data_IF_657535361610
#
_entry.id   IF_657535361610
#
_cell.length_a   1.000
_cell.length_b   1.000
_cell.length_c   1.000
_cell.angle_alpha   90.00
_cell.angle_beta   90.00
_cell.angle_gamma   90.00
#
_symmetry.space_group_name_H-M   'P 1'
#
loop_
_entity.id
_entity.type
_entity.pdbx_description
1 polymer ?
#
# COMPACT_ATOMS: atom_id res chain seq x y z
N UNK A 1 -92.58 24.10 -6.93
CA UNK A 1 -92.52 23.14 -7.95
C UNK A 1 -91.63 23.20 -9.21
N UNK A 2 -91.39 21.96 -9.40
CA UNK A 2 -90.58 21.07 -9.99
C UNK A 2 -90.29 21.98 -11.12
N UNK A 3 -89.00 21.59 -11.96
CA UNK A 3 -88.51 20.45 -12.77
C UNK A 3 -87.23 20.48 -13.34
N UNK A 4 -86.27 19.59 -13.52
CA UNK A 4 -85.83 19.16 -14.38
C UNK A 4 -84.94 19.74 -15.62
N UNK A 5 -83.82 19.93 -15.88
CA UNK A 5 -82.76 18.94 -16.98
C UNK A 5 -81.52 19.92 -17.38
N UNK A 6 -80.22 19.07 -16.78
CA UNK A 6 -79.99 18.26 -17.64
C UNK A 6 -79.23 18.96 -18.46
N UNK A 7 -77.66 19.28 -18.50
CA UNK A 7 -76.26 18.61 -19.55
C UNK A 7 -74.86 19.91 -19.51
N UNK A 8 -74.27 18.72 -18.71
CA UNK A 8 -72.69 18.59 -19.38
C UNK A 8 -71.97 19.97 -19.53
N UNK A 9 -70.49 19.78 -18.73
CA UNK A 9 -69.37 20.12 -19.48
C UNK A 9 -68.29 19.58 -18.71
N UNK A 10 -67.26 19.10 -19.95
CA UNK A 10 -66.30 18.20 -19.49
C UNK A 10 -65.29 18.62 -18.62
N UNK A 11 -64.42 18.77 -17.13
CA UNK A 11 -63.17 18.80 -16.66
C UNK A 11 -61.87 17.93 -17.11
N UNK A 12 -61.07 18.49 -17.73
CA UNK A 12 -59.94 17.68 -18.14
C UNK A 12 -59.13 17.55 -17.32
N UNK A 13 -58.94 16.12 -16.78
CA UNK A 13 -58.24 15.48 -15.17
C UNK A 13 -56.72 15.64 -15.94
N UNK A 14 -55.93 16.62 -15.86
CA UNK A 14 -53.82 16.18 -16.56
C UNK A 14 -53.70 15.19 -15.77
N UNK A 15 -53.35 14.21 -15.92
CA UNK A 15 -52.74 13.08 -14.67
C UNK A 15 -51.33 13.85 -14.39
N UNK A 16 -50.45 14.29 -13.55
CA UNK A 16 -49.18 14.31 -13.10
C UNK A 16 -48.74 12.71 -12.44
N UNK A 17 -47.97 12.12 -13.64
CA UNK A 17 -47.36 11.38 -13.01
C UNK A 17 -46.08 11.88 -12.38
N UNK A 18 -46.15 11.92 -11.34
CA UNK A 18 -44.39 12.09 -10.22
C UNK A 18 -43.45 10.97 -10.39
N UNK A 19 -42.83 11.07 -10.89
CA UNK A 19 -41.81 10.03 -11.34
C UNK A 19 -40.48 10.56 -10.18
N UNK A 20 -40.65 9.49 -9.10
CA UNK A 20 -39.46 9.64 -7.92
C UNK A 20 -38.53 8.86 -7.72
N UNK A 21 -37.64 9.84 -8.55
CA UNK A 21 -36.16 9.81 -8.97
C UNK A 21 -35.84 9.69 -7.20
N UNK A 22 -35.40 8.05 -7.05
CA UNK A 22 -34.92 7.49 -5.89
C UNK A 22 -33.46 7.77 -6.32
N UNK A 23 -32.51 8.96 -5.82
CA UNK A 23 -31.24 9.25 -6.07
C UNK A 23 -30.19 8.35 -4.80
N UNK A 24 -29.79 7.10 -5.77
CA UNK A 24 -28.64 6.54 -5.02
C UNK A 24 -27.64 6.93 -4.82
N UNK A 25 -27.56 8.14 -3.41
CA UNK A 25 -26.43 8.32 -2.86
C UNK A 25 -25.43 6.99 -2.75
N UNK A 26 -24.26 7.06 -3.48
CA UNK A 26 -23.47 6.19 -3.74
C UNK A 26 -22.96 6.70 -2.07
N UNK A 27 -22.87 6.32 -1.21
CA UNK A 27 -21.94 6.35 0.38
C UNK A 27 -20.69 5.61 -0.14
N UNK A 28 -19.97 7.07 -0.20
CA UNK A 28 -18.33 6.44 -0.23
C UNK A 28 -18.16 5.47 1.17
N UNK A 29 -18.02 4.13 0.94
CA UNK A 29 -17.70 2.89 1.70
C UNK A 29 -16.50 3.29 1.92
N UNK A 30 -16.10 4.28 3.50
CA UNK A 30 -15.09 4.56 4.11
C UNK A 30 -14.63 3.03 4.59
N UNK A 31 -14.00 2.12 4.01
CA UNK A 31 -13.06 0.67 4.29
C UNK A 31 -12.10 1.59 5.38
N UNK A 32 -12.67 1.54 6.68
CA UNK A 32 -11.75 1.95 7.68
C UNK A 32 -10.44 0.63 7.92
N UNK A 33 -9.22 1.03 7.60
CA UNK A 33 -8.37 -0.09 7.63
C UNK A 33 -8.75 -0.96 9.21
N UNK A 34 -9.48 -2.72 9.40
CA UNK A 34 -9.50 -3.08 10.26
C UNK A 34 -8.31 -2.79 11.75
N UNK A 35 -8.46 -3.16 13.06
CA UNK A 35 -7.44 -3.08 13.57
C UNK A 35 -6.70 -4.24 13.34
N UNK A 36 -5.48 -3.82 12.89
CA UNK A 36 -4.75 -5.19 12.63
C UNK A 36 -4.38 -6.36 13.50
N UNK A 37 -4.58 -5.78 14.83
CA UNK A 37 -5.41 -7.45 16.02
C UNK A 37 -6.07 -8.51 15.63
N UNK A 38 -6.96 -8.01 14.50
CA UNK A 38 -8.45 -8.77 14.04
C UNK A 38 -8.12 -9.41 13.79
N UNK A 39 -7.06 -9.32 12.43
CA UNK A 39 -6.31 -10.21 11.44
C UNK A 39 -5.89 -11.64 11.58
N UNK A 40 -5.83 -12.57 10.80
CA UNK A 40 -5.03 -13.74 10.84
C UNK A 40 -3.68 -13.48 11.03
N UNK A 41 -3.12 -13.87 11.77
CA UNK A 41 -1.04 -13.97 11.50
C UNK A 41 -0.70 -14.93 10.96
N UNK A 42 -0.22 -15.00 9.85
CA UNK A 42 0.71 -16.15 9.20
C UNK A 42 1.71 -15.70 9.39
N UNK A 43 2.69 -17.26 9.98
CA UNK A 43 4.25 -16.90 10.00
C UNK A 43 4.81 -16.90 8.81
N UNK A 44 6.08 -15.63 8.85
CA UNK A 44 6.57 -14.77 7.52
C UNK A 44 7.30 -16.29 6.80
N UNK A 45 8.04 -16.56 7.52
CA UNK A 45 9.27 -17.89 6.75
C UNK A 45 8.14 -19.05 6.11
N UNK A 46 7.43 -19.37 7.16
CA UNK A 46 6.44 -20.39 6.16
C UNK A 46 5.80 -20.26 5.24
N UNK A 47 5.40 -19.04 5.15
CA UNK A 47 5.01 -18.63 4.08
C UNK A 47 5.01 -18.35 2.87
N UNK A 48 6.43 -17.65 3.07
CA UNK A 48 7.43 -17.55 1.83
C UNK A 48 8.11 -19.18 1.15
N UNK A 49 8.35 -19.83 2.45
CA UNK A 49 8.71 -21.08 2.11
C UNK A 49 7.77 -22.15 1.19
N UNK A 50 6.34 -21.83 1.81
CA UNK A 50 5.64 -22.53 0.80
C UNK A 50 5.47 -21.77 -0.58
N UNK A 51 5.46 -20.88 -0.36
CA UNK A 51 5.43 -20.29 -2.31
C UNK A 51 6.87 -20.40 -3.23
N UNK A 52 8.17 -20.85 -2.41
CA UNK A 52 8.94 -21.22 -2.79
C UNK A 52 8.29 -22.63 -3.59
N UNK A 53 7.96 -23.40 -2.14
CA UNK A 53 7.99 -24.92 -2.58
C UNK A 53 7.11 -25.12 -3.58
N UNK A 54 5.97 -23.97 -3.88
CA UNK A 54 4.70 -24.44 -5.29
C UNK A 54 5.51 -23.61 -6.43
N UNK A 55 6.79 -23.43 -5.81
CA UNK A 55 6.98 -22.48 -7.52
C UNK A 55 7.14 -21.41 -8.16
N UNK A 56 6.08 -20.51 -7.67
CA UNK A 56 5.58 -19.37 -7.77
C UNK A 56 6.28 -17.82 -7.30
N UNK A 57 7.77 -18.24 -7.40
CA UNK A 57 8.33 -17.39 -6.75
C UNK A 57 9.08 -16.77 -7.97
N UNK A 58 9.22 -15.26 -7.88
CA UNK A 58 10.17 -14.61 -8.72
C UNK A 58 11.49 -13.43 -8.24
N UNK A 59 12.22 -12.78 -9.07
CA UNK A 59 13.26 -12.23 -8.42
C UNK A 59 12.82 -11.03 -9.52
N UNK A 60 13.35 -9.77 -8.01
CA UNK A 60 13.16 -8.19 -8.68
C UNK A 60 14.13 -8.13 -7.31
N UNK A 61 14.62 -6.40 -7.80
CA UNK A 61 15.88 -5.52 -7.42
C UNK A 61 14.64 -3.68 -7.39
N UNK A 62 15.03 -3.50 -6.40
CA UNK A 62 14.32 -1.74 -6.16
C UNK A 62 15.69 -1.10 -6.60
N UNK A 63 15.12 -0.14 -7.84
CA UNK A 63 15.27 0.40 -8.69
C UNK A 63 15.37 1.67 -8.25
N UNK A 64 14.17 2.70 -8.05
CA UNK A 64 13.84 3.84 -8.24
C UNK A 64 14.38 4.53 -7.07
N UNK A 65 14.88 6.11 -7.74
CA UNK A 65 15.61 6.72 -6.27
C UNK A 65 14.77 7.13 -5.59
N UNK A 66 14.89 7.35 -3.85
CA UNK A 66 14.34 7.39 -2.59
C UNK A 66 14.98 9.13 -2.42
N UNK A 67 14.72 9.54 -1.38
CA UNK A 67 14.79 10.63 -0.70
C UNK A 67 14.97 9.92 0.96
N UNK A 68 16.15 10.40 1.22
CA UNK A 68 15.95 10.22 3.26
C UNK A 68 16.47 10.96 3.97
N UNK A 69 16.92 11.14 5.08
CA UNK A 69 17.00 11.86 6.10
C UNK A 69 17.56 11.04 7.64
N UNK A 70 18.55 11.93 8.50
CA UNK A 70 18.21 10.66 9.57
C UNK A 70 17.69 10.97 10.42
N UNK A 71 16.96 10.09 10.96
CA UNK A 71 15.73 10.00 11.67
C UNK A 71 16.09 10.46 13.19
N UNK A 72 15.39 11.37 13.92
CA UNK A 72 15.81 11.73 15.36
C UNK A 72 15.25 10.43 16.15
N UNK A 73 16.48 10.79 17.21
CA UNK A 73 16.31 9.66 18.28
C UNK A 73 14.66 9.79 18.83
N UNK A 74 14.25 8.73 19.16
CA UNK A 74 12.85 8.36 19.86
C UNK A 74 11.68 8.66 18.56
N UNK A 75 11.69 9.07 17.65
CA UNK A 75 11.11 9.62 16.00
C UNK A 75 10.53 8.22 16.32
N UNK A 76 9.12 8.19 15.76
CA UNK A 76 7.94 7.32 15.69
C UNK A 76 7.67 7.38 14.29
N UNK A 77 7.65 6.77 13.29
CA UNK A 77 7.23 6.64 11.91
C UNK A 77 6.16 6.23 11.49
N UNK A 78 4.86 6.58 10.80
CA UNK A 78 3.61 6.20 10.83
C UNK A 78 3.60 6.28 9.23
N UNK A 79 3.90 4.66 8.48
CA UNK A 79 3.78 4.67 7.17
C UNK A 79 2.48 4.77 6.79
N UNK A 80 1.83 5.65 5.98
CA UNK A 80 0.23 5.56 5.62
C UNK A 80 0.96 5.55 4.10
N UNK A 81 -0.10 4.78 3.73
CA UNK A 81 -0.36 4.55 1.81
C UNK A 81 -1.49 5.08 1.53
N UNK A 82 -1.86 5.77 0.44
CA UNK A 82 -2.82 6.38 -0.13
C UNK A 82 -3.79 5.70 -0.32
N UNK A 83 -4.90 5.44 0.00
CA UNK A 83 -6.01 4.61 0.01
C UNK A 83 -5.68 3.57 0.83
N UNK A 84 -5.26 3.40 1.61
CA UNK A 84 -5.26 1.85 2.58
C UNK A 84 -5.36 2.20 3.62
N UNK A 85 -4.44 4.02 4.19
CA UNK A 85 -4.48 4.27 5.34
C UNK A 85 -3.16 3.66 6.34
N UNK A 86 -3.14 3.68 7.46
CA UNK A 86 -2.22 3.14 8.12
C UNK A 86 -1.57 1.78 7.82
N UNK A 87 -0.43 2.01 7.28
CA UNK A 87 0.02 0.47 6.86
C UNK A 87 1.05 -0.33 8.05
N UNK A 88 1.33 0.53 9.09
CA UNK A 88 2.78 0.13 10.27
C UNK A 88 3.05 1.24 10.92
N UNK A 89 2.63 1.22 12.41
CA UNK A 89 3.88 2.49 13.03
C UNK A 89 4.87 1.92 13.49
N UNK A 90 6.48 2.63 13.18
CA UNK A 90 7.26 2.44 13.44
C UNK A 90 7.87 1.86 15.50
N UNK A 91 8.46 1.25 15.34
CA UNK A 91 9.41 1.38 16.54
C UNK A 91 10.24 2.74 17.37
N UNK A 92 10.25 3.19 18.28
CA UNK A 92 11.21 4.23 18.46
C UNK A 92 12.51 4.58 17.52
N UNK A 93 12.76 5.17 16.92
CA UNK A 93 14.05 5.38 16.00
C UNK A 93 15.19 5.30 17.20
N UNK A 94 16.37 5.29 16.67
CA UNK A 94 17.46 5.05 17.40
C UNK A 94 18.56 5.65 16.45
N UNK A 95 19.43 6.05 17.55
CA UNK A 95 20.56 6.85 17.00
C UNK A 95 21.24 6.39 15.57
N UNK A 96 21.32 6.99 14.46
CA UNK A 96 21.70 6.61 12.75
C UNK A 96 20.52 6.10 12.36
N UNK A 97 19.59 5.76 12.59
CA UNK A 97 18.55 5.26 11.60
C UNK A 97 18.10 6.64 10.92
N UNK A 98 17.47 6.19 9.55
CA UNK A 98 16.83 7.15 8.67
C UNK A 98 15.59 6.63 8.10
N UNK A 99 15.05 7.68 7.93
CA UNK A 99 13.51 7.88 7.60
C UNK A 99 13.88 8.00 5.75
N UNK A 100 13.03 6.96 4.90
CA UNK A 100 13.40 6.85 4.03
C UNK A 100 12.03 7.66 3.24
N UNK A 101 12.06 8.20 2.26
CA UNK A 101 10.42 8.28 1.43
C UNK A 101 11.05 7.79 0.04
N UNK A 102 9.94 6.72 -0.02
CA UNK A 102 9.57 6.49 -1.73
C UNK A 102 9.10 7.56 -2.65
N UNK A 103 9.71 7.36 -3.81
CA UNK A 103 9.25 8.50 -4.65
C UNK A 103 8.04 7.56 -5.24
N UNK A 104 6.75 7.68 -4.79
CA UNK A 104 5.75 7.10 -5.75
C UNK A 104 4.40 7.68 -5.13
N UNK A 105 4.10 9.03 -6.01
CA UNK A 105 3.06 10.02 -5.96
C UNK A 105 1.50 8.78 -5.73
N UNK A 106 1.38 7.84 -6.24
CA UNK A 106 0.07 6.88 -6.11
C UNK A 106 -0.04 6.04 -5.35
N UNK A 107 0.94 5.37 -4.25
CA UNK A 107 0.47 5.63 -2.72
C UNK A 107 1.15 6.92 -1.82
N UNK A 108 1.14 8.11 -2.01
CA UNK A 108 1.56 8.98 -1.49
C UNK A 108 2.93 9.39 -0.90
N UNK A 109 3.83 8.53 -1.29
CA UNK A 109 5.17 9.03 -1.37
C UNK A 109 5.34 8.67 0.26
N UNK A 110 5.30 7.28 0.89
CA UNK A 110 5.65 6.94 1.83
C UNK A 110 6.70 6.75 2.40
N UNK A 111 6.41 7.38 4.09
CA UNK A 111 7.92 7.29 4.54
C UNK A 111 7.50 6.13 5.57
N UNK A 112 9.19 5.48 5.61
CA UNK A 112 9.63 4.13 6.35
C UNK A 112 10.86 4.48 6.98
N UNK A 113 10.60 4.04 8.44
CA UNK A 113 11.92 3.85 9.49
C UNK A 113 12.75 2.95 8.90
N UNK A 114 14.19 3.48 8.44
CA UNK A 114 15.48 1.97 7.91
C UNK A 114 16.09 2.31 9.27
N UNK A 115 16.88 1.19 9.56
CA UNK A 115 17.86 0.89 10.59
C UNK A 115 19.01 1.10 9.93
N UNK A 116 19.98 1.71 10.94
CA UNK A 116 21.21 2.45 10.51
C UNK A 116 21.83 1.04 9.59
N UNK A 117 21.92 -0.03 9.85
CA UNK A 117 22.54 -1.00 9.54
C UNK A 117 22.40 -1.37 8.07
N UNK A 118 20.71 -1.50 8.06
CA UNK A 118 20.24 -1.95 6.60
C UNK A 118 20.00 -0.80 5.87
N UNK A 119 20.21 0.55 6.36
CA UNK A 119 19.97 1.55 5.56
C UNK A 119 21.53 1.62 4.39
N UNK A 120 22.63 1.70 5.36
CA UNK A 120 24.16 1.45 4.28
C UNK A 120 23.81 0.26 4.03
N UNK A 121 23.55 -0.84 4.48
CA UNK A 121 23.39 -2.59 3.24
C UNK A 121 22.58 -2.01 2.11
N UNK A 122 21.38 -1.25 1.96
CA UNK A 122 20.67 -0.85 0.81
C UNK A 122 20.92 0.36 -0.22
N UNK A 123 21.59 1.30 0.12
CA UNK A 123 21.03 2.46 -0.01
C UNK A 123 22.60 3.14 -0.58
N UNK A 124 22.80 4.03 -1.60
CA UNK A 124 24.03 4.36 -2.03
C UNK A 124 23.67 6.67 -2.30
N UNK A 125 24.76 7.00 -1.87
CA UNK A 125 24.57 8.64 -2.30
C UNK A 125 24.38 8.45 -3.28
N UNK A 126 23.19 9.39 -3.79
CA UNK A 126 22.80 9.71 -5.35
C UNK A 126 23.89 10.58 -5.55
N UNK A 127 25.24 10.19 -6.80
CA UNK A 127 25.92 10.77 -7.38
C UNK A 127 25.51 11.92 -8.40
N UNK A 128 24.00 11.69 -9.22
CA UNK A 128 23.44 12.57 -10.06
C UNK A 128 21.94 12.38 -9.29
N UNK A 129 21.01 13.38 -9.03
CA UNK A 129 19.57 13.21 -8.63
C UNK A 129 18.84 14.28 -10.22
N UNK A 130 18.43 13.69 -10.37
CA UNK A 130 17.02 14.76 -11.38
C UNK A 130 15.78 14.71 -10.24
N UNK A 131 15.88 14.44 -9.12
CA UNK A 131 14.83 14.66 -7.94
C UNK A 131 15.08 16.23 -7.97
N UNK A 132 13.94 16.40 -8.17
CA UNK A 132 13.79 18.26 -7.88
C UNK A 132 13.66 18.12 -6.17
N UNK A 133 14.60 18.01 -5.13
CA UNK A 133 14.75 18.20 -3.62
C UNK A 133 14.17 19.28 -3.43
N UNK A 134 13.65 20.61 -3.98
CA UNK A 134 13.49 22.03 -3.36
C UNK A 134 11.73 21.74 -3.39
N UNK A 135 11.15 20.76 -3.87
CA UNK A 135 9.66 20.14 -3.52
C UNK A 135 9.39 19.91 -2.08
N UNK A 136 10.59 19.27 -1.34
CA UNK A 136 10.73 18.33 -0.28
C UNK A 136 11.78 19.23 1.13
N UNK A 137 11.06 18.70 2.26
CA UNK A 137 11.77 19.60 3.26
C UNK A 137 13.63 19.19 3.20
N UNK A 138 14.21 20.74 3.63
CA UNK A 138 15.48 20.73 3.34
C UNK A 138 16.72 20.14 3.93
N UNK A 139 16.16 18.94 4.59
CA UNK A 139 16.64 17.95 5.58
C UNK A 139 16.85 16.40 4.50
N UNK A 140 16.08 16.32 3.56
CA UNK A 140 15.87 15.43 2.99
C UNK A 140 17.41 15.29 1.79
N UNK A 141 17.91 14.54 1.55
CA UNK A 141 18.89 14.08 0.25
C UNK A 141 18.33 12.93 -0.06
N UNK A 142 19.04 12.94 -2.08
CA UNK A 142 18.51 11.58 -2.72
C UNK A 142 19.65 10.35 -2.35
N UNK A 143 19.00 9.20 -2.40
CA UNK A 143 19.75 7.62 -2.31
C UNK A 143 19.16 6.94 -3.64
N UNK A 144 20.11 6.30 -3.93
CA UNK A 144 19.87 5.21 -4.94
C UNK A 144 20.07 3.77 -4.33
N UNK A 145 19.20 3.17 -4.50
CA UNK A 145 19.19 1.58 -4.21
C UNK A 145 20.53 0.87 -4.44
N UNK A 146 21.31 -0.25 -4.21
CA UNK A 146 22.09 -0.89 -4.29
C UNK A 146 22.01 -1.37 -5.40
N UNK A 147 20.33 -2.26 -5.73
CA UNK A 147 19.97 -3.16 -6.72
C UNK A 147 20.06 -4.77 -6.10
N UNK A 148 19.93 -4.69 -4.45
CA UNK A 148 20.27 -5.84 -4.37
C UNK A 148 18.67 -6.93 -4.77
N UNK A 149 19.65 -8.40 -5.12
CA UNK A 149 18.19 -9.05 -5.55
C UNK A 149 17.58 -9.35 -4.32
N UNK A 150 16.18 -9.64 -4.32
CA UNK A 150 15.02 -10.04 -3.79
C UNK A 150 14.41 -11.20 -4.36
N UNK A 151 14.29 -12.38 -3.43
CA UNK A 151 12.77 -13.58 -3.79
C UNK A 151 12.12 -12.67 -3.71
N UNK A 152 10.55 -12.57 -4.69
CA UNK A 152 9.69 -12.18 -4.05
C UNK A 152 8.41 -13.29 -4.57
N UNK A 153 7.13 -12.94 -4.28
CA UNK A 153 5.69 -13.49 -4.63
C UNK A 153 4.95 -12.43 -4.67
N UNK A 154 3.56 -13.12 -5.37
CA UNK A 154 2.23 -11.90 -5.29
C UNK A 154 1.62 -12.90 -4.70
N UNK A 155 0.91 -12.19 -3.37
CA UNK A 155 -0.15 -12.85 -2.99
C UNK A 155 -1.07 -12.65 -3.36
N UNK A 156 -2.28 -14.07 -3.79
CA UNK A 156 -2.85 -14.36 -4.82
C UNK A 156 -4.36 -13.70 -4.79
N UNK A 157 -4.94 -13.36 -5.39
CA UNK A 157 -6.07 -12.25 -5.84
C UNK A 157 -7.45 -12.83 -4.99
N UNK A 158 -7.49 -14.38 -4.77
CA UNK A 158 -8.27 -14.51 -4.12
C UNK A 158 -8.06 -15.01 -2.17
N UNK A 159 -7.04 -14.16 -1.69
CA UNK A 159 -7.13 -14.68 -0.36
C UNK A 159 -7.13 -13.55 0.02
N UNK A 160 -7.91 -13.77 1.20
CA UNK A 160 -8.57 -12.18 2.62
C UNK A 160 -6.85 -11.58 3.30
N UNK A 161 -7.08 -10.38 3.52
CA UNK A 161 -6.28 -9.78 3.97
C UNK A 161 -5.55 -10.69 5.36
N UNK A 162 -4.37 -10.44 5.47
CA UNK A 162 -3.62 -11.13 6.79
C UNK A 162 -2.56 -10.15 6.97
N UNK A 163 -2.65 -10.63 8.76
CA UNK A 163 -0.70 -10.00 8.88
C UNK A 163 0.29 -10.73 9.39
N UNK A 164 1.19 -10.48 8.82
CA UNK A 164 2.87 -10.66 9.62
C UNK A 164 3.55 -10.00 10.25
N UNK A 165 4.44 -10.49 10.81
CA UNK A 165 5.39 -9.73 11.85
C UNK A 165 6.67 -9.40 11.10
N UNK A 166 6.84 -8.20 10.74
CA UNK A 166 8.32 -8.34 9.48
C UNK A 166 9.47 -8.65 10.95
N UNK A 167 10.53 -8.16 9.72
CA UNK A 167 11.74 -9.40 10.60
C UNK A 167 12.13 -7.69 11.89
N UNK A 168 12.11 -6.44 11.46
CA UNK A 168 12.26 -5.39 12.46
C UNK A 168 11.12 -5.53 13.92
N UNK A 169 10.01 -6.18 13.57
CA UNK A 169 9.11 -6.54 14.90
C UNK A 169 7.91 -5.72 14.54
N UNK A 170 7.31 -5.09 13.98
CA UNK A 170 5.94 -4.58 13.71
C UNK A 170 5.18 -5.40 12.63
N UNK A 171 4.09 -5.48 13.14
CA UNK A 171 2.63 -5.90 12.29
C UNK A 171 2.61 -5.67 10.80
N UNK A 172 2.70 -5.75 10.07
CA UNK A 172 2.45 -5.25 8.15
C UNK A 172 0.79 -6.27 7.73
N UNK A 173 0.04 -5.19 7.54
CA UNK A 173 -1.03 -6.11 6.64
C UNK A 173 -0.76 -6.35 5.53
N UNK A 174 -1.22 -7.36 5.10
CA UNK A 174 -0.84 -8.11 3.06
C UNK A 174 -2.64 -8.02 3.02
N UNK A 175 -2.36 -8.17 1.79
CA UNK A 175 -3.67 -8.27 0.73
C UNK A 175 -3.30 -8.63 -0.41
N UNK A 176 -4.71 -9.02 -1.28
CA UNK A 176 -4.27 -9.36 -2.66
C UNK A 176 -3.58 -8.28 -3.18
N UNK A 177 -2.93 -9.02 -4.39
CA UNK A 177 -1.53 -8.35 -5.30
C UNK A 177 -0.31 -7.54 -4.45
N UNK A 178 -0.33 -7.44 -3.34
CA UNK A 178 0.62 -7.34 -2.55
C UNK A 178 2.02 -8.01 -2.96
N UNK A 179 3.56 -7.33 -2.71
CA UNK A 179 4.42 -8.03 -3.15
C UNK A 179 4.82 -8.71 -1.69
N UNK A 180 5.00 -9.51 -1.21
CA UNK A 180 6.06 -10.45 0.28
C UNK A 180 7.30 -10.84 -0.76
N UNK A 181 8.33 -9.82 -0.17
CA UNK A 181 9.95 -9.74 -0.78
C UNK A 181 10.54 -10.46 0.13
N UNK A 182 11.22 -11.38 -0.18
CA UNK A 182 12.73 -11.83 1.03
C UNK A 182 13.98 -11.52 0.28
N UNK A 183 15.25 -10.99 1.23
CA UNK A 183 16.68 -11.11 0.96
C UNK A 183 17.11 -12.24 0.37
N UNK A 184 17.73 -12.52 -0.95
CA UNK A 184 18.38 -13.77 -1.39
C UNK A 184 19.99 -14.09 -0.10
N UNK A 185 19.79 -13.39 0.29
CA UNK A 185 21.65 -13.36 1.31
C UNK A 185 21.18 -13.81 3.15
N UNK A 186 19.70 -13.21 3.22
CA UNK A 186 18.53 -13.33 4.48
C UNK A 186 17.38 -13.92 4.70
N UNK A 187 17.31 -15.36 4.85
CA UNK A 187 15.91 -15.58 4.63
C UNK A 187 14.67 -15.66 5.40
N UNK A 188 15.81 -14.63 6.72
CA UNK A 188 14.77 -14.03 7.96
C UNK A 188 14.50 -12.30 7.62
N UNK A 189 14.83 -11.98 6.48
CA UNK A 189 14.16 -10.67 5.72
C UNK A 189 13.42 -10.73 5.17
N UNK A 190 11.85 -11.18 4.97
CA UNK A 190 11.17 -11.41 4.60
C UNK A 190 10.23 -9.96 4.91
N UNK A 191 9.48 -9.15 3.58
CA UNK A 191 8.70 -8.18 4.14
C UNK A 191 7.14 -7.87 3.27
N UNK A 192 6.34 -6.99 3.29
CA UNK A 192 5.66 -6.40 2.88
C UNK A 192 6.03 -5.63 1.70
N UNK A 193 6.01 -5.74 0.69
CA UNK A 193 5.91 -4.38 0.12
C UNK A 193 4.62 -4.56 -1.11
N UNK A 194 3.48 -2.69 -0.78
CA UNK A 194 2.35 -3.01 -1.09
C UNK A 194 1.96 -2.94 -2.97
N UNK A 195 1.15 -3.46 -3.38
CA UNK A 195 1.11 -3.60 -5.13
C UNK A 195 1.74 -2.21 -5.51
N UNK A 196 1.11 -1.33 -6.12
CA UNK A 196 1.52 -0.27 -6.65
C UNK A 196 2.94 0.46 -6.22
N UNK A 197 3.12 0.23 -4.58
CA UNK A 197 4.90 0.92 -4.32
C UNK A 197 5.63 -0.53 -4.79
N UNK A 198 5.49 -1.43 -5.35
CA UNK A 198 6.50 -2.42 -5.99
C UNK A 198 6.28 -2.71 -7.02
N UNK A 199 5.73 -2.01 -8.12
CA UNK A 199 5.05 -1.58 -9.64
C UNK A 199 5.76 -0.64 -9.38
N UNK A 200 5.79 0.41 -9.13
CA UNK A 200 6.77 1.73 -8.78
C UNK A 200 8.46 1.77 -8.60
N UNK A 201 8.35 1.23 -7.85
CA UNK A 201 9.97 0.86 -7.11
C UNK A 201 11.01 -0.04 -7.76
N UNK A 202 10.25 -1.14 -7.83
CA UNK A 202 10.68 -2.43 -8.38
C UNK A 202 10.92 -2.93 -9.50
N UNK A 203 12.23 -3.12 -9.96
CA UNK A 203 11.96 -4.04 -11.56
C UNK A 203 12.38 -5.66 -11.67
N UNK A 204 11.92 -6.49 -12.26
CA UNK A 204 11.53 -7.86 -12.23
C UNK A 204 12.94 -8.31 -13.18
N UNK A 205 13.78 -9.00 -12.56
CA UNK A 205 14.67 -9.97 -13.47
C UNK A 205 13.82 -10.96 -13.59
N UNK A 206 13.41 -11.93 -12.73
CA UNK A 206 12.30 -13.02 -12.91
C UNK A 206 11.30 -13.02 -12.55
N UNK A 207 10.30 -12.99 -13.79
CA UNK A 207 8.77 -13.01 -13.34
C UNK A 207 8.30 -14.30 -12.25
N UNK A 208 7.53 -14.09 -11.19
CA UNK A 208 6.75 -14.69 -10.07
C UNK A 208 6.11 -15.36 -11.17
N UNK A 209 5.70 -16.44 -11.00
CA UNK A 209 3.98 -17.15 -11.62
C UNK A 209 3.03 -16.87 -10.66
N UNK A 210 2.15 -16.41 -11.56
CA UNK A 210 0.98 -16.06 -10.73
C UNK A 210 0.33 -17.36 -10.28
N UNK A 211 -0.83 -17.60 -9.50
CA UNK A 211 -1.26 -18.67 -9.34
C UNK A 211 -2.30 -18.37 -9.77
N UNK A 212 -3.38 -19.45 -10.75
CA UNK A 212 -4.46 -18.97 -10.91
C UNK A 212 -6.12 -18.86 -10.19
#
# INVERSE_FOLDING_TARGET
MQSRYSSRDKLYKKNRTKILLIGLTLIPSFVCANDLSQLPQKERVAYFTQAQQAGITGVAIKTKPVLARPAKEGEIITTIIKGEGIETVSEPAKVGDWVVQNICPETGNEEILVRKAKFVQRYNIAENSEINVGSYPSDYQPFTPKGIEMNYFIVPESTPPFVMKAPWGELQRFQSGDAVVQSTTDSQDIYRIQKAAFECTYTLLKPAKLTP
#
